data_IF_567932918061
#
_entry.id   IF_567932918061
#
_cell.length_a   1.000
_cell.length_b   1.000
_cell.length_c   1.000
_cell.angle_alpha   90.00
_cell.angle_beta   90.00
_cell.angle_gamma   90.00
#
_symmetry.space_group_name_H-M   'P 1'
#
loop_
_entity.id
_entity.type
_entity.pdbx_description
1 polymer ?
#
# COMPACT_ATOMS: atom_id res chain seq x y z
N UNK A 1 12.80 4.58 5.93
CA UNK A 1 11.22 4.72 5.22
C UNK A 1 11.73 3.64 3.65
N UNK A 2 11.25 2.74 3.64
CA UNK A 2 11.30 2.12 1.99
C UNK A 2 10.09 1.64 1.66
N UNK A 3 10.20 1.97 0.28
CA UNK A 3 9.33 1.68 -0.88
C UNK A 3 9.74 0.27 -1.59
N UNK A 4 8.84 -0.61 -1.32
CA UNK A 4 9.52 -2.05 -2.30
C UNK A 4 8.09 -1.98 -3.09
N UNK A 5 8.43 -2.27 -4.98
CA UNK A 5 7.51 -2.03 -5.48
C UNK A 5 7.79 -3.64 -6.76
N UNK A 6 6.94 -4.45 -6.92
CA UNK A 6 6.91 -5.16 -7.97
C UNK A 6 6.12 -5.11 -9.14
N UNK A 7 6.29 -5.99 -9.86
CA UNK A 7 5.45 -5.27 -11.46
C UNK A 7 4.74 -7.09 -11.88
N UNK A 8 3.86 -7.65 -11.75
CA UNK A 8 3.25 -9.00 -12.40
C UNK A 8 2.93 -8.95 -14.10
N UNK A 9 4.10 -8.74 -14.61
CA UNK A 9 4.76 -8.93 -15.86
C UNK A 9 4.82 -10.39 -16.68
N UNK A 10 4.10 -11.61 -15.47
CA UNK A 10 4.30 -12.62 -16.13
C UNK A 10 3.35 -13.65 -16.51
N UNK A 11 2.88 -14.52 -16.81
CA UNK A 11 1.60 -15.31 -17.14
C UNK A 11 1.77 -15.93 -15.98
N UNK A 12 0.21 -16.41 -15.04
CA UNK A 12 -0.12 -16.66 -14.08
C UNK A 12 0.14 -18.44 -14.02
N UNK A 13 0.58 -18.85 -15.05
CA UNK A 13 1.17 -20.22 -15.31
C UNK A 13 2.61 -20.36 -14.91
N UNK A 14 3.66 -19.23 -15.12
CA UNK A 14 4.99 -18.76 -14.69
C UNK A 14 4.81 -18.57 -13.25
N UNK A 15 4.10 -17.70 -12.85
CA UNK A 15 3.93 -17.30 -11.65
C UNK A 15 3.29 -18.53 -10.26
N UNK A 16 2.44 -19.44 -10.99
CA UNK A 16 2.31 -20.18 -10.21
C UNK A 16 3.09 -21.54 -10.01
N UNK A 17 4.12 -21.98 -11.11
CA UNK A 17 4.89 -22.79 -11.07
C UNK A 17 6.28 -21.98 -10.52
N UNK A 18 7.15 -20.81 -10.25
CA UNK A 18 7.54 -20.24 -9.32
C UNK A 18 6.85 -20.66 -7.65
N UNK A 19 5.86 -20.54 -8.02
CA UNK A 19 5.20 -20.65 -6.65
C UNK A 19 4.89 -22.02 -5.81
N UNK A 20 5.29 -22.80 -6.54
CA UNK A 20 5.13 -24.49 -6.70
C UNK A 20 6.86 -24.66 -6.12
N UNK A 21 7.86 -24.44 -6.22
CA UNK A 21 8.95 -23.85 -6.04
C UNK A 21 9.66 -23.04 -5.22
N UNK A 22 8.82 -22.08 -4.37
CA UNK A 22 8.74 -21.40 -3.36
C UNK A 22 9.70 -21.52 -2.22
N UNK A 23 10.76 -21.07 -2.07
CA UNK A 23 11.65 -21.24 -0.24
C UNK A 23 10.36 -20.56 0.82
N UNK A 24 9.55 -19.30 0.06
CA UNK A 24 8.29 -18.72 0.85
C UNK A 24 7.04 -19.59 0.73
N UNK A 25 6.44 -19.65 2.08
CA UNK A 25 4.99 -19.79 1.94
C UNK A 25 4.28 -19.07 2.28
N UNK A 26 3.19 -19.14 1.72
CA UNK A 26 1.70 -17.70 1.65
C UNK A 26 1.35 -18.18 3.31
N UNK A 27 1.60 -16.53 4.30
CA UNK A 27 1.39 -16.26 5.66
C UNK A 27 -0.14 -16.12 5.54
N UNK A 28 -0.07 -14.97 4.73
CA UNK A 28 -1.84 -14.40 4.42
C UNK A 28 -2.86 -15.18 4.57
N UNK A 29 -3.88 -15.28 5.21
CA UNK A 29 -5.42 -16.17 5.06
C UNK A 29 -5.68 -15.38 3.81
N UNK A 30 -6.34 -16.58 2.90
CA UNK A 30 -6.65 -16.56 1.61
C UNK A 30 -8.46 -15.55 1.83
N UNK A 31 -8.50 -15.30 1.10
CA UNK A 31 -9.85 -14.01 0.57
C UNK A 31 -10.70 -15.44 0.43
N UNK A 32 -11.74 -15.88 0.90
CA UNK A 32 -13.01 -15.91 0.62
C UNK A 32 -13.51 -16.56 -0.90
N UNK A 33 -13.91 -15.27 -1.55
CA UNK A 33 -13.80 -15.13 -3.07
C UNK A 33 -13.06 -13.87 -3.58
N UNK A 34 -12.42 -14.08 -4.64
CA UNK A 34 -11.95 -12.91 -5.55
C UNK A 34 -12.76 -12.59 -6.93
N UNK A 35 -13.17 -11.94 -6.86
CA UNK A 35 -13.89 -11.29 -8.22
C UNK A 35 -12.96 -11.64 -9.59
N UNK A 36 -11.98 -11.46 -9.56
CA UNK A 36 -10.82 -11.93 -10.63
C UNK A 36 -9.75 -12.05 -10.21
N UNK A 37 -9.01 -13.18 -11.12
CA UNK A 37 -7.85 -14.20 -10.91
C UNK A 37 -6.62 -13.44 -10.72
N UNK A 38 -7.15 -11.98 -11.19
CA UNK A 38 -5.84 -11.07 -11.45
C UNK A 38 -5.78 -10.61 -9.50
N UNK A 39 -7.21 -10.70 -9.18
CA UNK A 39 -7.17 -9.87 -7.51
C UNK A 39 -6.09 -11.66 -6.80
N UNK A 40 -6.72 -12.04 -6.88
CA UNK A 40 -5.97 -13.63 -6.10
C UNK A 40 -4.42 -13.52 -6.47
N UNK A 41 -3.89 -13.64 -7.67
CA UNK A 41 -2.55 -13.39 -7.54
C UNK A 41 -1.90 -12.08 -7.21
N UNK A 42 -2.35 -11.20 -6.99
CA UNK A 42 -1.87 -9.82 -6.63
C UNK A 42 -2.01 -10.09 -4.71
N UNK A 43 -3.16 -10.34 -4.14
CA UNK A 43 -3.15 -10.68 -3.12
C UNK A 43 -2.20 -11.83 -2.48
N UNK A 44 -1.82 -13.09 -3.01
CA UNK A 44 -0.76 -13.57 -2.84
C UNK A 44 0.95 -13.17 -3.44
N UNK A 45 0.97 -12.59 -4.07
CA UNK A 45 2.25 -11.81 -4.57
C UNK A 45 2.77 -10.45 -3.61
N UNK A 46 1.47 -10.15 -3.07
CA UNK A 46 1.63 -8.91 -2.27
C UNK A 46 2.46 -9.34 -0.58
N UNK A 47 1.65 -11.05 -0.11
CA UNK A 47 2.02 -11.63 0.90
C UNK A 47 3.87 -12.12 0.71
N UNK A 48 4.12 -12.11 -0.30
CA UNK A 48 5.45 -12.46 -0.53
C UNK A 48 5.86 -11.45 -0.46
N UNK A 49 5.75 -10.16 -0.84
CA UNK A 49 6.67 -8.55 -1.50
C UNK A 49 6.43 -8.63 0.57
N UNK A 50 5.27 -8.29 0.96
CA UNK A 50 5.69 -8.66 2.72
C UNK A 50 6.93 -9.53 3.20
N UNK A 51 6.67 -10.64 2.99
CA UNK A 51 7.95 -11.41 3.67
C UNK A 51 9.42 -11.14 3.66
N UNK A 52 9.60 -10.31 2.05
CA UNK A 52 10.55 -10.12 1.00
C UNK A 52 11.04 -8.90 1.82
N UNK A 53 10.33 -7.71 2.00
CA UNK A 53 10.38 -6.32 2.27
C UNK A 53 10.78 -6.34 4.12
N UNK A 54 10.06 -7.23 5.25
CA UNK A 54 10.35 -7.10 6.50
C UNK A 54 11.90 -8.54 6.34
N UNK A 55 12.43 -9.37 5.76
CA UNK A 55 13.99 -9.56 5.70
C UNK A 55 14.56 -8.95 5.07
N UNK A 56 14.42 -8.32 3.82
CA UNK A 56 15.64 -7.52 3.05
C UNK A 56 15.58 -6.14 4.29
N UNK A 57 15.26 -5.61 4.75
CA UNK A 57 14.82 -4.02 5.71
C UNK A 57 15.21 -5.04 7.36
N UNK A 58 15.10 -5.93 7.63
CA UNK A 58 15.25 -5.99 9.07
C UNK A 58 16.14 -7.62 9.49
N UNK A 59 16.36 -8.34 8.54
CA UNK A 59 16.78 -9.73 8.35
C UNK A 59 16.02 -10.32 8.89
N UNK A 60 14.24 -10.14 9.34
CA UNK A 60 13.54 -11.15 10.32
C UNK A 60 13.03 -12.14 9.00
N UNK A 61 13.31 -13.69 9.77
CA UNK A 61 12.72 -14.43 8.66
C UNK A 61 11.09 -14.81 8.86
N UNK A 62 10.64 -15.47 8.25
CA UNK A 62 8.73 -15.77 8.41
C UNK A 62 8.27 -16.57 9.75
N UNK A 63 9.59 -17.09 10.56
CA UNK A 63 9.47 -17.70 11.57
C UNK A 63 9.09 -16.88 12.83
N UNK A 64 9.68 -15.95 12.63
CA UNK A 64 9.96 -14.80 14.12
C UNK A 64 9.26 -13.89 13.86
N UNK A 65 8.07 -13.98 12.89
CA UNK A 65 7.13 -12.82 13.31
C UNK A 65 5.60 -13.58 12.69
N UNK A 66 4.52 -12.17 12.97
CA UNK A 66 2.88 -12.87 12.30
C UNK A 66 2.35 -11.82 11.97
N UNK A 67 1.37 -12.39 11.42
CA UNK A 67 0.07 -11.11 11.53
C UNK A 67 -0.94 -11.15 12.30
N UNK A 68 -1.42 -9.85 12.34
CA UNK A 68 -2.46 -9.41 13.59
C UNK A 68 -3.23 -8.87 12.73
N UNK A 69 -4.05 -9.15 11.97
CA UNK A 69 -5.04 -8.93 10.91
C UNK A 69 -6.31 -8.49 12.05
N UNK A 70 -6.75 -7.23 12.17
CA UNK A 70 -7.89 -6.53 12.72
C UNK A 70 -9.46 -7.24 11.94
N UNK A 71 -10.39 -7.01 12.74
CA UNK A 71 -11.42 -7.23 12.15
C UNK A 71 -11.58 -6.59 10.97
N UNK A 72 -11.17 -5.18 10.76
CA UNK A 72 -11.24 -4.09 9.48
C UNK A 72 -10.68 -4.57 8.63
N UNK A 73 -9.76 -5.74 8.80
CA UNK A 73 -8.81 -5.95 7.61
C UNK A 73 -7.16 -5.57 7.80
N UNK A 74 -7.51 -4.78 8.57
CA UNK A 74 -5.81 -3.89 8.69
C UNK A 74 -4.92 -4.82 9.04
N UNK A 75 -3.50 -4.85 8.85
CA UNK A 75 -2.45 -5.57 8.97
C UNK A 75 -1.42 -5.38 10.09
N UNK A 76 -1.54 -5.40 10.75
CA UNK A 76 -0.06 -5.45 12.35
C UNK A 76 0.94 -6.21 12.05
N UNK A 77 1.93 -6.20 12.31
CA UNK A 77 3.33 -6.90 11.90
C UNK A 77 3.37 -7.41 13.97
N UNK A 78 3.39 -8.71 14.30
CA UNK A 78 3.42 -8.95 15.67
C UNK A 78 4.92 -9.17 16.01
N UNK A 79 5.96 -8.76 15.92
CA UNK A 79 7.56 -9.14 16.03
C UNK A 79 8.65 -8.06 17.10
N UNK A 80 9.78 -8.79 17.63
CA UNK A 80 10.36 -8.32 18.58
C UNK A 80 10.88 -6.96 18.06
N UNK A 81 10.70 -6.02 17.16
CA UNK A 81 10.70 -5.04 16.51
C UNK A 81 9.75 -4.05 16.03
N UNK A 82 9.47 -3.04 16.42
CA UNK A 82 8.18 -2.25 16.07
C UNK A 82 8.63 -2.31 14.50
N UNK A 83 7.49 -3.00 13.20
CA UNK A 83 7.49 -3.06 12.12
C UNK A 83 6.21 -2.39 11.53
N UNK A 84 5.96 -1.41 11.15
CA UNK A 84 4.92 -0.88 10.12
C UNK A 84 4.85 -0.88 8.75
N UNK A 85 4.03 -2.04 8.09
CA UNK A 85 4.03 -2.54 6.62
C UNK A 85 2.46 -1.95 5.93
N UNK A 86 2.70 -1.28 5.10
CA UNK A 86 1.32 -1.27 4.17
C UNK A 86 1.44 -1.45 2.74
N UNK A 87 0.33 -2.18 2.54
CA UNK A 87 0.42 -2.79 1.36
C UNK A 87 -0.71 -2.13 0.44
N UNK A 88 -0.40 -1.95 -1.28
CA UNK A 88 -1.04 -1.56 -1.73
C UNK A 88 -0.82 -1.70 -3.05
N UNK A 89 -2.07 -1.89 -3.57
CA UNK A 89 -1.85 -2.75 -5.61
C UNK A 89 -2.44 -2.01 -6.51
N UNK A 90 -2.21 -1.97 -7.42
CA UNK A 90 -2.93 -1.36 -8.54
C UNK A 90 -2.50 -2.06 -10.08
N UNK A 91 -3.16 -2.84 -10.76
CA UNK A 91 -2.42 -3.96 -11.37
C UNK A 91 -1.68 -3.19 -12.81
N UNK A 92 -0.67 -3.32 -13.17
CA UNK A 92 0.49 -4.85 -12.93
C UNK A 92 1.16 -4.35 -11.55
N UNK A 93 1.13 -3.50 -10.30
CA UNK A 93 2.16 -3.22 -10.01
C UNK A 93 1.79 -3.22 -8.55
N UNK A 94 2.24 -3.95 -7.16
CA UNK A 94 1.91 -4.10 -6.19
C UNK A 94 3.31 -3.43 -5.23
N UNK A 95 2.92 -2.59 -4.22
CA UNK A 95 3.46 -2.05 -3.98
C UNK A 95 4.00 -2.28 -2.10
N UNK A 96 5.11 -2.45 -1.46
CA UNK A 96 5.21 -2.88 0.05
C UNK A 96 5.85 -1.44 0.81
N UNK A 97 4.97 -0.61 1.27
CA UNK A 97 5.85 0.35 2.66
C UNK A 97 5.86 0.04 3.62
N UNK A 98 7.19 0.42 4.23
CA UNK A 98 8.08 -0.24 5.86
C UNK A 98 8.56 0.88 6.33
N UNK A 99 8.44 0.98 7.35
CA UNK A 99 9.37 1.80 8.29
C UNK A 99 8.73 1.98 9.73
N UNK A 100 9.86 1.97 10.62
CA UNK A 100 9.81 1.39 12.03
C UNK A 100 8.74 2.53 12.87
N UNK A 101 7.94 3.59 12.11
CA UNK A 101 7.07 3.98 12.44
C UNK A 101 5.33 3.68 11.91
N UNK A 102 4.26 4.31 12.02
CA UNK A 102 3.55 4.22 11.26
C UNK A 102 3.51 4.73 10.07
N UNK A 103 2.79 4.00 9.28
CA UNK A 103 3.02 4.25 7.50
C UNK A 103 1.93 3.41 6.54
N UNK A 104 1.41 4.59 6.09
CA UNK A 104 0.71 3.68 5.00
C UNK A 104 0.79 4.38 3.54
N UNK A 105 0.32 3.73 2.20
CA UNK A 105 0.50 3.92 0.66
C UNK A 105 -0.64 3.16 0.19
N UNK A 106 -0.41 3.87 -0.92
CA UNK A 106 -1.56 3.76 -1.84
C UNK A 106 -0.84 3.88 -3.50
N UNK A 107 -1.81 3.17 -4.77
CA UNK A 107 -1.20 3.05 -5.43
C UNK A 107 -2.24 3.32 -6.28
N UNK A 108 -2.77 4.35 -7.37
CA UNK A 108 -3.66 4.39 -8.67
C UNK A 108 -3.18 4.36 -9.55
N UNK A 109 -4.05 3.84 -10.61
CA UNK A 109 -3.52 3.80 -12.21
C UNK A 109 -4.28 5.63 -12.36
N UNK A 110 -3.73 6.34 -12.89
CA UNK A 110 -4.89 7.42 -13.82
C UNK A 110 -4.98 7.18 -15.23
N UNK A 111 -6.64 6.80 -14.79
CA UNK A 111 -7.21 6.87 -15.77
C UNK A 111 -8.24 7.04 -15.80
N UNK A 112 -9.11 7.60 -16.99
CA UNK A 112 -10.38 8.24 -17.40
C UNK A 112 -11.99 7.40 -17.02
N UNK A 113 -12.69 7.05 -16.23
CA UNK A 113 -14.36 7.43 -16.54
C UNK A 113 -15.11 8.02 -15.65
N UNK A 114 -14.74 7.63 -14.16
CA UNK A 114 -15.71 7.98 -13.37
C UNK A 114 -15.77 9.15 -12.20
N UNK A 115 -14.47 8.83 -11.69
CA UNK A 115 -13.72 9.31 -10.57
C UNK A 115 -14.31 10.55 -9.88
N UNK A 116 -14.86 11.44 -11.05
CA UNK A 116 -14.51 13.05 -10.83
C UNK A 116 -15.98 13.16 -9.78
N UNK A 117 -16.92 11.90 -9.73
CA UNK A 117 -18.03 12.15 -9.13
C UNK A 117 -18.03 11.28 -7.52
N UNK A 118 -16.73 10.99 -7.26
CA UNK A 118 -16.13 10.42 -6.15
C UNK A 118 -16.06 11.37 -5.75
N UNK A 119 -15.21 12.82 -6.45
CA UNK A 119 -14.75 14.04 -5.98
C UNK A 119 -15.79 14.91 -4.96
N UNK A 120 -16.76 14.83 -5.81
CA UNK A 120 -17.84 15.63 -5.30
C UNK A 120 -18.03 14.84 -3.22
N UNK A 121 -17.95 13.60 -3.02
CA UNK A 121 -17.92 13.71 -1.51
C UNK A 121 -16.43 14.08 -0.50
N UNK A 122 -15.52 14.61 -1.75
CA UNK A 122 -13.97 15.27 -0.86
C UNK A 122 -14.58 16.63 0.06
N UNK A 123 -13.90 17.25 0.60
CA UNK A 123 -14.40 18.54 1.59
C UNK A 123 -14.30 19.41 0.26
N UNK A 124 -14.66 20.70 0.61
CA UNK A 124 -15.11 21.74 -0.52
C UNK A 124 -13.25 22.43 -0.87
N UNK A 125 -12.52 22.37 -0.05
CA UNK A 125 -11.23 22.93 -0.41
C UNK A 125 -10.46 21.66 -1.04
N UNK A 126 -10.30 20.69 -1.34
CA UNK A 126 -10.35 19.43 -1.84
C UNK A 126 -10.62 19.11 -3.36
N UNK A 127 -12.19 19.69 -3.40
CA UNK A 127 -13.11 19.30 -4.72
C UNK A 127 -12.59 20.91 -5.31
N UNK A 128 -12.12 21.41 -4.85
CA UNK A 128 -11.89 23.26 -5.77
C UNK A 128 -10.50 22.76 -6.41
N UNK A 129 -9.42 22.38 -5.35
CA UNK A 129 -8.22 21.86 -6.25
C UNK A 129 -8.41 20.80 -7.31
N UNK A 130 -9.26 20.42 -7.64
CA UNK A 130 -9.04 19.34 -8.62
C UNK A 130 -9.60 20.02 -9.90
N UNK A 131 -8.66 20.08 -10.90
CA UNK A 131 -8.67 20.69 -12.05
C UNK A 131 -8.56 19.37 -13.16
N UNK A 132 -8.00 18.58 -12.53
CA UNK A 132 -6.89 17.06 -13.66
C UNK A 132 -7.44 15.82 -12.99
N UNK A 133 -7.53 14.81 -13.92
CA UNK A 133 -7.49 13.50 -13.11
C UNK A 133 -6.33 13.62 -12.25
N UNK A 134 -5.07 13.68 -12.76
CA UNK A 134 -3.87 13.74 -11.37
C UNK A 134 -4.18 14.53 -10.66
N UNK A 135 -4.81 15.66 -10.47
CA UNK A 135 -4.97 16.44 -9.21
C UNK A 135 -6.19 15.28 -8.23
N UNK A 136 -7.57 15.02 -9.35
CA UNK A 136 -8.20 13.95 -8.12
C UNK A 136 -7.22 12.95 -7.43
N UNK A 137 -6.45 11.67 -8.50
CA UNK A 137 -5.73 10.72 -7.58
C UNK A 137 -4.55 11.03 -6.88
N UNK A 138 -4.36 12.48 -7.03
CA UNK A 138 -3.35 12.88 -6.10
C UNK A 138 -3.89 12.74 -4.87
N UNK A 139 -5.10 13.69 -4.57
CA UNK A 139 -6.03 13.48 -3.54
C UNK A 139 -6.66 12.20 -3.15
N UNK A 140 -7.19 11.60 -3.52
CA UNK A 140 -7.45 10.22 -3.54
C UNK A 140 -6.61 9.42 -2.98
N UNK A 141 -5.17 9.26 -3.47
CA UNK A 141 -4.20 8.16 -2.81
C UNK A 141 -4.06 8.62 -1.93
N UNK A 142 -4.11 10.24 -1.32
CA UNK A 142 -3.38 10.69 -0.19
C UNK A 142 -4.53 10.37 0.86
N UNK A 143 -5.72 10.36 0.51
CA UNK A 143 -6.52 10.12 1.66
C UNK A 143 -6.77 8.28 1.98
N UNK A 144 -6.44 7.55 0.86
CA UNK A 144 -6.25 6.25 0.84
C UNK A 144 -5.05 5.69 1.65
N UNK A 145 -4.06 6.57 1.31
CA UNK A 145 -2.59 6.26 2.40
C UNK A 145 -3.01 6.59 3.55
N UNK A 146 -3.53 7.89 3.82
CA UNK A 146 -3.81 7.98 5.57
C UNK A 146 -4.95 7.31 5.97
N UNK A 147 -5.86 6.72 5.55
CA UNK A 147 -7.04 6.26 5.99
C UNK A 147 -5.97 4.60 6.35
N UNK A 148 -5.45 3.99 5.48
CA UNK A 148 -4.55 2.68 5.63
C UNK A 148 -3.40 2.78 6.73
N UNK A 149 -2.68 4.27 7.41
CA UNK A 149 -1.72 4.15 8.61
C UNK A 149 -2.54 4.31 9.77
N UNK A 150 -3.90 4.86 9.63
CA UNK A 150 -4.63 5.16 10.58
C UNK A 150 -5.18 3.55 10.84
N UNK A 151 -5.86 3.14 10.00
CA UNK A 151 -6.07 1.99 10.46
C UNK A 151 -8.00 2.04 10.63
N UNK A 152 -8.29 3.14 9.79
CA UNK A 152 -10.07 3.81 10.15
C UNK A 152 -10.86 3.16 8.93
N UNK A 153 -10.07 2.71 7.66
CA UNK A 153 -10.78 2.55 6.36
C UNK A 153 -11.32 4.03 6.04
N UNK A 154 -12.56 4.49 5.75
CA UNK A 154 -13.22 5.28 4.51
C UNK A 154 -14.32 5.59 5.31
N UNK A 155 -14.54 4.78 6.54
CA UNK A 155 -16.29 5.14 7.17
C UNK A 155 -16.45 6.28 8.09
N UNK A 156 -15.39 7.22 8.21
CA UNK A 156 -15.98 8.79 8.79
C UNK A 156 -16.48 9.29 7.19
N UNK A 157 -16.57 8.76 6.09
CA UNK A 157 -17.05 10.15 5.16
C UNK A 157 -15.35 10.57 4.40
N UNK A 158 -15.70 11.02 2.95
CA UNK A 158 -14.15 11.33 2.20
C UNK A 158 -14.20 12.75 2.46
N UNK A 159 -15.16 13.66 2.93
CA UNK A 159 -14.34 15.25 3.58
C UNK A 159 -13.97 15.40 4.82
N UNK A 160 -13.93 13.81 5.68
CA UNK A 160 -13.42 14.13 7.24
C UNK A 160 -12.09 14.34 7.44
N UNK A 161 -11.52 13.79 6.53
CA UNK A 161 -9.57 13.87 6.86
C UNK A 161 -9.33 14.83 4.99
N UNK A 162 -8.95 16.31 5.47
CA UNK A 162 -8.85 16.99 4.31
C UNK A 162 -7.17 17.14 4.41
N UNK A 163 -7.05 16.34 3.33
CA UNK A 163 -5.28 16.23 3.00
C UNK A 163 -4.92 17.64 2.80
N UNK A 164 -5.21 18.36 2.43
CA UNK A 164 -4.67 19.99 1.89
C UNK A 164 -4.46 20.69 3.06
N UNK A 165 -4.74 20.47 4.27
CA UNK A 165 -4.70 21.07 5.68
C UNK A 165 -3.52 19.67 6.52
N UNK A 166 -3.41 20.20 7.65
CA UNK A 166 -2.11 19.65 8.41
C UNK A 166 -2.53 18.56 9.01
N UNK A 167 -2.48 16.86 8.80
CA UNK A 167 -3.30 15.85 9.27
C UNK A 167 -2.25 15.71 10.55
N UNK A 168 -2.57 15.21 11.49
CA UNK A 168 -1.78 14.26 12.65
C UNK A 168 -2.43 13.25 13.16
N UNK A 169 -1.43 12.09 13.36
CA UNK A 169 -1.67 11.14 14.13
C UNK A 169 -0.83 10.80 15.30
N UNK A 170 -1.41 10.16 16.33
CA UNK A 170 -1.01 10.41 17.83
C UNK A 170 0.01 11.54 18.11
N UNK A 171 -0.38 12.47 17.64
CA UNK A 171 0.14 13.66 17.92
C UNK A 171 1.16 14.21 17.25
N UNK A 172 1.67 13.35 16.29
CA UNK A 172 2.52 13.38 15.32
C UNK A 172 2.05 14.07 14.16
N UNK A 173 2.82 15.14 13.28
CA UNK A 173 2.40 15.82 11.91
C UNK A 173 2.70 14.56 11.15
N UNK A 174 1.64 14.60 10.10
CA UNK A 174 1.89 13.62 9.38
C UNK A 174 2.75 14.48 7.74
N UNK A 175 3.57 13.58 7.31
CA UNK A 175 3.72 14.04 5.58
C UNK A 175 3.26 13.18 4.65
N UNK A 176 3.45 13.55 3.21
CA UNK A 176 3.23 12.65 2.12
C UNK A 176 4.19 12.94 1.39
N UNK A 177 4.51 11.45 0.72
CA UNK A 177 5.43 11.82 -0.43
C UNK A 177 4.71 10.86 -1.51
N UNK A 178 5.04 11.60 -2.47
CA UNK A 178 4.73 11.63 -4.45
C UNK A 178 5.68 10.51 -4.63
N UNK A 179 4.97 9.63 -5.02
CA UNK A 179 6.45 8.83 -6.31
C UNK A 179 5.49 8.17 -7.92
N UNK A 180 5.69 8.54 -8.82
CA UNK A 180 4.73 8.34 -10.25
C UNK A 180 6.13 7.18 -10.92
N UNK A 181 4.87 6.26 -11.02
CA UNK A 181 5.99 4.94 -11.90
C UNK A 181 4.49 4.21 -13.12
N UNK A 182 5.35 4.73 -14.42
CA UNK A 182 4.13 4.36 -15.61
C UNK A 182 2.96 5.42 -15.24
N UNK A 183 1.64 5.01 -15.51
CA UNK A 183 0.93 5.87 -15.35
C UNK A 183 0.35 6.21 -13.88
N UNK A 184 0.68 5.29 -13.08
CA UNK A 184 0.14 5.45 -11.58
C UNK A 184 0.94 6.11 -10.79
N UNK A 185 0.00 6.48 -10.06
CA UNK A 185 0.23 7.10 -8.79
C UNK A 185 0.35 6.66 -7.62
N UNK A 186 1.78 6.97 -6.83
CA UNK A 186 2.03 6.73 -5.34
C UNK A 186 2.02 7.59 -4.15
N UNK A 187 1.22 7.22 -3.32
CA UNK A 187 1.53 7.99 -2.03
C UNK A 187 2.05 7.45 -1.24
N UNK A 188 3.06 8.26 -0.25
CA UNK A 188 3.42 7.27 1.34
C UNK A 188 2.59 8.63 1.98
N UNK A 189 1.70 8.20 3.38
CA UNK A 189 1.57 8.54 4.45
C UNK A 189 2.58 8.11 5.48
N UNK A 190 3.59 9.00 5.90
CA UNK A 190 4.28 9.12 7.30
C UNK A 190 4.23 10.10 8.54
N UNK A 191 4.73 9.22 9.49
CA UNK A 191 4.92 10.39 10.83
C UNK A 191 6.35 11.34 10.15
N UNK A 192 6.26 12.69 10.31
CA UNK A 192 7.33 13.79 10.10
C UNK A 192 8.79 13.13 10.89
N UNK A 193 9.36 12.79 9.75
CA UNK A 193 10.98 12.34 10.39
C UNK A 193 12.10 12.55 9.37
N UNK A 194 13.49 12.46 9.91
CA UNK A 194 14.10 12.79 8.83
C UNK A 194 15.10 11.26 8.12
N UNK A 195 14.36 10.26 8.10
CA UNK A 195 14.26 9.03 7.79
C UNK A 195 14.86 8.98 6.77
N UNK A 196 15.56 8.86 5.97
CA UNK A 196 15.90 8.58 4.52
C UNK A 196 15.05 7.40 4.10
N UNK A 197 14.65 7.91 2.76
CA UNK A 197 13.47 7.17 2.17
C UNK A 197 14.29 6.53 1.26
N UNK A 198 13.82 5.36 0.61
CA UNK A 198 14.79 4.15 -0.32
C UNK A 198 13.53 3.73 -1.42
N UNK A 199 13.79 3.87 -2.51
CA UNK A 199 12.97 2.77 -3.42
C UNK A 199 13.47 1.74 -3.89
N UNK A 200 12.73 0.53 -3.25
CA UNK A 200 13.46 -0.76 -3.79
C UNK A 200 12.73 -1.85 -5.17
N UNK A 201 12.92 -1.36 -6.62
CA UNK A 201 12.17 -2.13 -7.32
C UNK A 201 13.02 -3.83 -7.09
N UNK A 202 11.84 -4.74 -7.17
CA UNK A 202 11.95 -5.96 -6.94
C UNK A 202 11.82 -6.74 -7.97
N UNK A 203 12.46 -7.48 -8.89
CA UNK A 203 12.25 -8.21 -9.89
C UNK A 203 11.33 -9.68 -9.70
N UNK A 204 10.19 -9.88 -10.45
CA UNK A 204 8.60 -10.69 -9.65
C UNK A 204 9.28 -12.12 -9.09
N UNK A 205 10.51 -12.64 -9.86
CA UNK A 205 11.30 -13.81 -9.30
C UNK A 205 11.86 -13.71 -8.56
N UNK A 206 12.50 -12.90 -7.67
CA UNK A 206 12.99 -12.75 -6.57
C UNK A 206 11.88 -13.07 -5.18
N UNK A 207 10.54 -12.57 -5.82
CA UNK A 207 9.90 -12.80 -4.21
C UNK A 207 10.04 -14.58 -3.71
N UNK A 208 9.91 -15.53 -5.05
CA UNK A 208 9.91 -17.08 -5.06
C UNK A 208 11.75 -18.04 -4.18
#
# INVERSE_FOLDING_TARGET
MKLFITKMNHTYKDIAHWMSQSHRQLKKPERLTYRFSKDKWMHRIGDLLIQYSIEHTHGLMPSQWSYDIQPNGHVKIASPIDIYVNLSYSFPYIICAIDHLPIGADIEEIKGMDDLNIAKQFSTNEFNQIQTLEDFYTIWTKKESYSKMIGEGLIRGLAYYDVTKPLYYQHHTIKFKQHLIDNCIIQLCHISSNHPFEIVDVPLKQLF
#
